data_IF_088397032151
#
_entry.id   IF_088397032151
#
_cell.length_a   1.000
_cell.length_b   1.000
_cell.length_c   1.000
_cell.angle_alpha   90.00
_cell.angle_beta   90.00
_cell.angle_gamma   90.00
#
_symmetry.space_group_name_H-M   'P 1'
#
loop_
_entity.id
_entity.type
_entity.pdbx_description
1 polymer ?
#
# COMPACT_ATOMS: atom_id res chain seq x y z
N UNK A 1 10.80 5.96 6.28
CA UNK A 1 10.15 6.98 5.02
C UNK A 1 9.04 7.46 6.03
N UNK A 2 8.61 8.50 5.65
CA UNK A 2 7.62 9.92 5.47
C UNK A 2 7.02 9.90 4.36
N UNK A 3 5.52 9.26 4.92
CA UNK A 3 4.53 9.74 3.28
C UNK A 3 4.08 10.37 3.51
N UNK A 4 3.83 11.08 1.74
CA UNK A 4 3.14 12.47 2.07
C UNK A 4 1.41 12.05 1.32
N UNK A 5 1.06 12.95 1.54
CA UNK A 5 -0.43 13.06 1.63
C UNK A 5 -1.40 11.52 2.13
N UNK A 6 -0.83 10.84 2.74
CA UNK A 6 -1.44 10.10 3.17
C UNK A 6 -1.42 9.64 4.39
N UNK A 7 -2.66 9.26 5.30
CA UNK A 7 -2.26 8.57 6.29
C UNK A 7 -1.90 7.22 6.54
N UNK A 8 -0.44 7.07 6.34
CA UNK A 8 0.29 5.99 6.17
C UNK A 8 1.36 6.04 6.51
N UNK A 9 2.08 4.56 6.61
CA UNK A 9 3.72 4.41 7.15
C UNK A 9 4.48 3.97 6.30
N UNK A 10 5.45 3.32 5.94
CA UNK A 10 6.43 2.39 5.17
C UNK A 10 7.71 2.42 6.51
N UNK A 11 8.07 0.86 6.49
CA UNK A 11 9.40 0.96 7.01
C UNK A 11 9.81 -0.69 5.75
N UNK A 12 11.35 0.05 5.11
CA UNK A 12 12.56 -1.20 4.77
C UNK A 12 13.07 -1.58 5.28
N UNK A 13 13.64 -2.92 5.64
CA UNK A 13 14.80 -3.93 6.15
C UNK A 13 15.53 -3.77 4.53
N UNK A 14 16.45 -2.92 4.32
CA UNK A 14 17.03 -3.73 3.39
C UNK A 14 18.10 -5.25 3.41
N UNK A 15 18.69 -5.15 4.93
CA UNK A 15 19.51 -6.57 5.50
C UNK A 15 18.91 -7.65 5.23
N UNK A 16 17.33 -7.59 5.33
CA UNK A 16 16.77 -8.85 5.10
C UNK A 16 15.63 -8.98 4.21
N UNK A 17 15.69 -8.06 3.49
CA UNK A 17 14.69 -7.88 1.97
C UNK A 17 13.62 -7.43 2.10
N UNK A 18 13.11 -6.84 3.56
CA UNK A 18 11.92 -6.88 4.01
C UNK A 18 11.30 -5.92 3.63
N UNK A 19 9.69 -5.61 3.75
CA UNK A 19 9.26 -4.11 3.98
C UNK A 19 8.08 -3.91 4.97
N UNK A 20 7.16 -3.54 5.54
CA UNK A 20 6.41 -3.36 6.07
C UNK A 20 5.68 -1.87 6.00
N UNK A 21 4.35 -1.68 5.90
CA UNK A 21 3.50 -0.29 5.37
C UNK A 21 2.22 -0.87 6.29
N UNK A 22 1.32 0.25 6.65
CA UNK A 22 -0.28 0.46 6.88
C UNK A 22 -0.34 1.74 6.10
N UNK A 23 -1.85 1.39 5.50
CA UNK A 23 -2.66 2.48 5.08
C UNK A 23 -4.09 2.99 5.49
N UNK A 24 -4.32 3.98 5.73
CA UNK A 24 -5.78 4.07 6.25
C UNK A 24 -6.47 4.48 4.68
N UNK A 25 -7.23 3.86 4.63
CA UNK A 25 -8.06 3.40 3.41
C UNK A 25 -9.62 3.79 3.40
N UNK A 26 -9.85 4.22 1.80
CA UNK A 26 -11.25 4.92 1.81
C UNK A 26 -11.52 4.33 0.50
N UNK A 27 -12.30 3.44 0.17
CA UNK A 27 -13.17 2.64 -1.03
C UNK A 27 -13.94 3.42 -1.52
N UNK A 28 -14.22 3.28 -2.71
CA UNK A 28 -15.13 4.29 -3.82
C UNK A 28 -16.57 3.24 -4.28
N UNK A 29 -17.53 3.17 -4.46
CA UNK A 29 -18.84 2.72 -5.12
C UNK A 29 -18.35 2.76 -6.26
N UNK A 30 -18.00 1.96 -7.13
CA UNK A 30 -18.12 1.81 -8.59
C UNK A 30 -19.01 2.59 -9.18
N UNK A 31 -20.02 2.62 -8.91
CA UNK A 31 -21.24 2.98 -9.63
C UNK A 31 -21.96 4.58 -9.32
N UNK A 32 -20.95 4.88 -8.14
CA UNK A 32 -21.46 5.95 -7.61
C UNK A 32 -20.25 6.60 -6.78
N UNK A 33 -19.14 7.44 -7.57
CA UNK A 33 -18.31 7.96 -7.19
C UNK A 33 -18.17 9.12 -6.07
N UNK A 34 -19.50 9.44 -5.56
CA UNK A 34 -19.32 10.18 -4.72
C UNK A 34 -19.47 9.44 -3.05
N UNK A 35 -19.95 7.96 -3.47
CA UNK A 35 -20.26 7.13 -2.26
C UNK A 35 -19.06 6.81 -1.53
N UNK A 36 -18.44 6.74 -0.77
CA UNK A 36 -17.55 6.49 0.16
C UNK A 36 -17.53 6.02 1.26
N UNK A 37 -16.64 4.92 1.24
CA UNK A 37 -16.44 3.98 2.82
C UNK A 37 -15.44 4.07 3.25
N UNK A 38 -15.12 4.01 4.84
CA UNK A 38 -13.81 3.93 5.63
C UNK A 38 -13.58 2.82 5.53
N UNK A 39 -12.69 2.16 4.58
CA UNK A 39 -12.24 0.53 5.03
C UNK A 39 -11.08 1.04 5.87
N UNK A 40 -11.07 1.52 6.68
CA UNK A 40 -10.51 1.39 7.62
C UNK A 40 -8.47 1.08 7.74
N UNK A 41 -7.76 0.56 8.35
CA UNK A 41 -6.43 0.45 8.70
C UNK A 41 -6.31 -1.18 7.74
N UNK A 42 -5.07 -0.38 6.80
CA UNK A 42 -4.78 -1.67 5.74
C UNK A 42 -2.93 -2.07 6.38
N UNK A 43 -2.64 -3.20 6.75
CA UNK A 43 -1.46 -3.29 6.60
C UNK A 43 -0.81 -4.16 5.68
N UNK A 44 0.19 -3.97 5.35
CA UNK A 44 1.10 -4.78 4.46
C UNK A 44 2.72 -5.43 4.41
N UNK A 45 3.28 -6.25 4.04
CA UNK A 45 4.23 -6.43 4.15
C UNK A 45 5.13 -7.31 2.92
N UNK A 46 6.33 -7.56 2.70
CA UNK A 46 6.82 -8.16 1.41
C UNK A 46 8.22 -8.02 0.81
N UNK A 47 8.82 -8.27 0.11
CA UNK A 47 10.01 -8.87 -0.26
C UNK A 47 10.94 -7.53 -1.57
N UNK A 48 11.86 -7.16 -0.84
CA UNK A 48 12.85 -6.02 -1.56
C UNK A 48 13.07 -7.12 -2.76
N UNK A 49 13.23 -6.59 -3.78
CA UNK A 49 13.83 -7.30 -4.87
C UNK A 49 15.58 -7.66 -4.51
N UNK A 50 16.07 -8.93 -4.51
CA UNK A 50 17.34 -9.43 -4.30
C UNK A 50 18.66 -9.35 -5.58
N UNK A 51 17.76 -8.76 -6.57
CA UNK A 51 18.78 -8.53 -7.88
C UNK A 51 19.56 -7.37 -8.13
N UNK A 52 19.14 -6.66 -7.31
CA UNK A 52 19.79 -5.30 -7.74
C UNK A 52 19.27 -4.01 -8.13
N UNK A 53 17.61 -4.51 -8.29
CA UNK A 53 16.68 -3.78 -9.05
C UNK A 53 15.89 -2.82 -8.09
N UNK A 54 15.26 -1.81 -7.72
CA UNK A 54 14.42 -0.72 -6.77
C UNK A 54 13.35 -1.20 -6.52
N UNK A 55 12.84 -2.09 -7.12
CA UNK A 55 11.47 -2.62 -7.04
C UNK A 55 11.16 -3.81 -5.63
N UNK A 56 9.99 -3.67 -5.43
CA UNK A 56 9.16 -4.67 -4.42
C UNK A 56 7.84 -4.97 -4.53
N UNK A 57 7.79 -5.89 -3.84
CA UNK A 57 5.75 -6.46 -4.23
C UNK A 57 5.63 -7.02 -2.75
N UNK A 58 4.19 -6.75 -2.54
CA UNK A 58 3.93 -7.88 -1.41
C UNK A 58 2.33 -8.05 -1.35
N UNK A 59 1.93 -8.64 -0.35
CA UNK A 59 0.28 -8.27 -0.09
C UNK A 59 -0.18 -7.48 0.93
N UNK A 60 -1.39 -6.72 0.87
CA UNK A 60 -2.52 -6.28 2.28
C UNK A 60 -3.38 -6.50 2.10
N UNK A 61 -3.30 -6.57 3.83
CA UNK A 61 -4.74 -7.23 4.54
C UNK A 61 -5.24 -6.11 5.15
N UNK A 62 -6.63 -6.21 5.13
CA UNK A 62 -7.22 -5.13 6.00
C UNK A 62 -8.54 -6.05 7.23
N UNK A 63 -9.50 -5.59 6.95
CA UNK A 63 -10.23 -6.42 8.38
C UNK A 63 -11.03 -7.38 7.62
N UNK A 64 -11.94 -8.45 8.33
CA UNK A 64 -12.72 -9.19 7.73
C UNK A 64 -12.26 -10.19 6.80
N UNK A 65 -11.07 -10.54 6.58
CA UNK A 65 -9.93 -11.17 5.79
C UNK A 65 -9.62 -10.60 4.31
N UNK A 66 -10.50 -9.22 4.33
CA UNK A 66 -10.13 -8.90 3.13
C UNK A 66 -8.55 -8.30 2.61
N UNK A 67 -8.22 -8.74 1.53
CA UNK A 67 -7.04 -8.46 0.90
C UNK A 67 -6.91 -7.67 -0.28
N UNK A 68 -5.39 -7.79 -0.64
CA UNK A 68 -5.04 -7.08 -2.05
C UNK A 68 -3.34 -7.17 -1.91
N UNK A 69 -3.38 -6.86 -3.24
CA UNK A 69 -1.59 -6.65 -3.74
C UNK A 69 -0.96 -5.24 -4.01
N UNK A 70 0.45 -4.97 -3.46
CA UNK A 70 0.78 -3.37 -3.79
C UNK A 70 2.47 -4.00 -4.30
N UNK A 71 2.79 -2.92 -5.10
CA UNK A 71 4.03 -3.32 -5.64
C UNK A 71 4.57 -1.77 -6.20
N UNK A 72 5.86 -1.49 -5.56
CA UNK A 72 6.11 -0.38 -5.98
C UNK A 72 7.78 -0.29 -5.65
N UNK A 73 8.54 0.73 -5.80
CA UNK A 73 10.12 1.12 -6.13
C UNK A 73 10.39 1.71 -5.14
N UNK A 74 12.24 1.81 -5.00
CA UNK A 74 12.64 2.88 -4.33
C UNK A 74 13.38 3.94 -5.66
N UNK A 75 13.77 4.95 -5.31
CA UNK A 75 13.69 6.14 -6.00
C UNK A 75 14.76 6.85 -5.68
N UNK A 76 16.11 7.68 -6.36
CA UNK A 76 16.99 8.12 -5.96
C UNK A 76 18.26 7.46 -5.22
N UNK A 77 19.20 8.11 -4.91
CA UNK A 77 20.55 8.06 -4.30
C UNK A 77 20.32 7.31 -2.70
N UNK A 78 20.46 6.11 -2.54
CA UNK A 78 20.69 5.11 -1.34
C UNK A 78 19.41 5.22 -1.16
N UNK A 79 18.19 5.13 -2.25
CA UNK A 79 16.77 4.75 -2.02
C UNK A 79 16.51 5.88 -0.83
N UNK A 80 16.35 7.03 -1.34
CA UNK A 80 15.69 8.35 -0.82
C UNK A 80 14.37 8.12 -0.30
N UNK A 81 14.25 8.30 -2.07
CA UNK A 81 12.55 8.01 -2.06
C UNK A 81 11.72 7.04 -2.34
N UNK A 82 10.70 6.41 -2.14
CA UNK A 82 9.94 4.91 -2.28
C UNK A 82 8.74 5.54 -2.69
N UNK A 83 7.80 4.73 -3.90
CA UNK A 83 6.53 4.93 -4.04
C UNK A 83 5.52 3.62 -4.36
N UNK A 84 4.72 3.60 -3.63
CA UNK A 84 4.36 2.27 -4.03
C UNK A 84 2.78 2.58 -5.12
N UNK A 85 2.02 1.69 -5.67
CA UNK A 85 0.53 1.47 -5.59
C UNK A 85 0.01 0.29 -4.77
N UNK A 86 -1.45 0.26 -4.99
CA UNK A 86 -2.04 -0.77 -4.16
C UNK A 86 -3.45 -1.24 -4.97
N UNK A 87 -3.69 -2.53 -4.89
CA UNK A 87 -4.85 -2.50 -4.89
C UNK A 87 -5.73 -3.29 -4.00
N UNK A 88 -7.05 -3.28 -3.45
CA UNK A 88 -7.86 -3.75 -2.49
C UNK A 88 -9.04 -4.00 -2.79
N UNK A 89 -10.13 -5.13 -2.45
CA UNK A 89 -11.14 -5.39 -2.78
C UNK A 89 -12.01 -6.15 -1.30
N UNK A 90 -12.93 -5.59 -1.01
CA UNK A 90 -13.47 -5.87 -0.18
C UNK A 90 -15.19 -6.41 -0.46
N UNK A 91 -15.31 -7.38 0.62
CA UNK A 91 -16.73 -8.11 0.18
C UNK A 91 -17.87 -7.50 0.97
N UNK A 92 -17.40 -6.53 1.75
CA UNK A 92 -18.95 -5.70 2.46
C UNK A 92 -19.65 -5.81 1.68
N UNK A 93 -20.87 -6.07 2.27
CA UNK A 93 -22.09 -6.35 1.67
C UNK A 93 -22.64 -5.07 1.89
N UNK A 94 -23.73 -5.09 0.99
CA UNK A 94 -24.14 -5.44 -0.01
C UNK A 94 -23.34 -5.18 -1.14
N UNK A 95 -22.31 -4.63 -1.76
CA UNK A 95 -21.91 -4.07 -3.19
C UNK A 95 -20.97 -4.45 -2.21
N UNK A 96 -19.32 -5.02 -3.03
CA UNK A 96 -18.12 -4.75 -2.86
C UNK A 96 -17.59 -3.44 -3.41
N UNK A 97 -16.80 -3.14 -2.29
CA UNK A 97 -15.70 -2.26 -2.69
C UNK A 97 -14.61 -2.31 -3.35
N UNK A 98 -14.02 -1.57 -3.83
CA UNK A 98 -12.41 -1.48 -4.76
C UNK A 98 -11.96 -0.24 -4.29
N UNK A 99 -10.64 -0.66 -3.50
CA UNK A 99 -9.88 0.27 -3.54
C UNK A 99 -8.61 0.16 -4.53
N UNK A 100 -7.98 1.80 -4.58
CA UNK A 100 -6.32 1.63 -5.67
C UNK A 100 -6.18 2.66 -5.53
N UNK A 101 -4.85 3.22 -5.40
CA UNK A 101 -3.93 4.04 -4.90
C UNK A 101 -2.49 3.96 -5.19
N UNK A 102 -2.20 5.34 -4.85
CA UNK A 102 -0.44 5.52 -4.88
C UNK A 102 -0.11 5.68 -3.50
N UNK A 103 1.44 5.41 -2.90
CA UNK A 103 1.75 6.21 -2.02
C UNK A 103 3.30 6.47 -2.49
N UNK A 104 3.30 8.21 -2.14
CA UNK A 104 4.90 8.28 -2.53
C UNK A 104 5.65 8.93 -1.07
N UNK A 105 6.73 8.55 -0.90
CA UNK A 105 7.21 8.79 1.03
C UNK A 105 8.80 9.36 0.60
N UNK A 106 9.28 10.13 1.70
CA UNK A 106 10.79 10.20 1.55
C UNK A 106 11.51 9.47 2.95
N UNK A 107 12.78 9.00 2.38
CA UNK A 107 13.62 8.60 3.66
C UNK A 107 13.92 9.56 4.99
N UNK A 108 13.65 9.33 6.00
CA UNK A 108 13.74 10.10 6.68
C UNK A 108 15.08 10.22 7.41
#
# INVERSE_FOLDING_TARGET
YTLNGANAGFTADFLNGQFQTWIDAIGRNMDDVSDTLDLGRWTGSGLIASDGSPGFHGMIWGDNNAAGLLSGAFFGPDAAEVGYGFYIETNKSPVPYIGFGRVVGRKD
#
